data_IF_709881007146
#
_entry.id   IF_709881007146
#
_cell.length_a   1.000
_cell.length_b   1.000
_cell.length_c   1.000
_cell.angle_alpha   90.00
_cell.angle_beta   90.00
_cell.angle_gamma   90.00
#
_symmetry.space_group_name_H-M   'P 1'
#
loop_
_entity.id
_entity.type
_entity.pdbx_description
1 polymer ?
#
# COMPACT_ATOMS: atom_id res chain seq x y z
N UNK A 1 -4.94 -0.32 25.21
CA UNK A 1 -4.97 0.61 24.02
C UNK A 1 -6.07 0.20 23.55
N UNK A 2 -7.11 1.30 23.19
CA UNK A 2 -8.41 1.50 22.55
C UNK A 2 -7.93 1.26 20.74
N UNK A 3 -6.80 1.79 20.10
CA UNK A 3 -6.79 2.02 19.12
C UNK A 3 -6.37 0.65 17.38
N UNK A 4 -6.31 1.29 16.22
CA UNK A 4 -5.78 -0.04 15.89
C UNK A 4 -4.72 -0.01 15.53
N UNK A 5 -4.32 -1.20 15.39
CA UNK A 5 -2.92 -2.34 15.05
C UNK A 5 -2.20 -1.07 13.82
N UNK A 6 -0.84 -0.18 14.21
CA UNK A 6 -0.31 0.76 13.66
C UNK A 6 1.06 0.06 13.72
N UNK A 7 1.84 0.49 12.30
CA UNK A 7 2.93 0.18 12.26
C UNK A 7 3.70 1.43 12.64
N UNK A 8 4.94 1.29 13.19
CA UNK A 8 6.37 1.85 13.80
C UNK A 8 6.42 2.85 12.60
N UNK A 9 7.08 4.04 12.51
CA UNK A 9 7.87 4.85 11.69
C UNK A 9 8.89 4.14 11.15
N UNK A 10 9.62 3.97 10.00
CA UNK A 10 10.54 3.63 9.74
C UNK A 10 11.63 3.81 10.22
N UNK A 11 12.97 3.47 10.85
CA UNK A 11 13.95 3.74 11.08
C UNK A 11 14.39 5.09 10.64
N UNK A 12 14.80 4.99 9.81
CA UNK A 12 15.12 5.95 8.56
C UNK A 12 14.38 7.32 8.53
N UNK A 13 13.06 7.77 8.63
CA UNK A 13 12.23 8.88 8.69
C UNK A 13 12.27 9.38 10.24
N UNK A 14 12.48 8.85 11.27
CA UNK A 14 12.47 9.28 13.12
C UNK A 14 13.33 10.70 12.25
N UNK A 15 12.78 11.72 12.95
CA UNK A 15 13.42 13.37 13.16
C UNK A 15 13.73 14.03 12.15
N UNK A 16 12.95 13.64 11.13
CA UNK A 16 13.27 13.77 9.35
C UNK A 16 11.88 14.95 9.26
N UNK A 17 12.36 16.20 9.16
CA UNK A 17 10.85 17.29 8.58
C UNK A 17 10.86 17.26 7.50
N UNK A 18 11.61 16.73 6.58
CA UNK A 18 11.71 16.49 4.71
C UNK A 18 10.86 15.40 4.81
N UNK A 19 10.05 14.08 6.02
CA UNK A 19 9.75 13.01 5.12
C UNK A 19 8.49 13.35 5.35
N UNK A 20 7.90 12.90 4.10
CA UNK A 20 5.90 12.73 3.95
C UNK A 20 5.85 11.67 3.96
N UNK A 21 4.66 10.90 4.27
CA UNK A 21 3.49 9.79 4.60
C UNK A 21 3.24 10.03 3.54
N UNK A 22 3.28 9.11 2.45
CA UNK A 22 2.65 8.67 0.99
C UNK A 22 1.05 7.88 1.04
N UNK A 23 0.94 7.21 1.95
CA UNK A 23 0.01 5.84 2.10
C UNK A 23 0.46 5.58 3.30
N UNK A 24 -1.20 5.33 3.51
CA UNK A 24 -1.60 4.68 4.71
C UNK A 24 -2.53 3.64 4.82
N UNK A 25 -2.52 2.04 4.71
CA UNK A 25 -3.52 1.30 4.96
C UNK A 25 -3.98 0.77 5.28
N UNK A 26 -5.34 -0.01 6.46
CA UNK A 26 -5.47 -0.64 7.32
C UNK A 26 -6.39 -1.56 6.46
N UNK A 27 -6.75 -2.83 6.59
CA UNK A 27 -7.26 -4.16 6.62
C UNK A 27 -8.50 -3.98 7.44
N UNK A 28 -9.58 -3.68 7.09
CA UNK A 28 -11.15 -3.30 8.18
C UNK A 28 -12.27 -4.23 7.34
N UNK A 29 -13.17 -4.85 7.87
CA UNK A 29 -14.12 -5.38 7.16
C UNK A 29 -14.25 -5.84 6.20
N UNK A 30 -13.24 -7.16 6.20
CA UNK A 30 -12.96 -7.28 4.55
C UNK A 30 -12.48 -6.45 3.48
N UNK A 31 -12.23 -5.26 3.40
CA UNK A 31 -11.67 -4.22 2.28
C UNK A 31 -10.29 -3.77 2.91
N UNK A 32 -9.61 -2.98 2.16
CA UNK A 32 -8.77 -1.66 2.86
C UNK A 32 -9.42 -0.20 2.96
N UNK A 33 -8.82 0.02 4.30
CA UNK A 33 -8.82 1.79 4.64
C UNK A 33 -8.15 2.31 4.15
N UNK A 34 -8.32 3.23 2.90
CA UNK A 34 -6.92 3.72 2.32
C UNK A 34 -6.45 5.49 2.67
N UNK A 35 -5.83 6.03 2.88
CA UNK A 35 -5.44 7.60 3.03
C UNK A 35 -4.18 7.57 1.91
N UNK A 36 -4.31 8.45 1.51
CA UNK A 36 -3.46 9.24 0.64
C UNK A 36 -2.63 10.66 0.60
N UNK A 37 -1.62 11.17 0.57
CA UNK A 37 -1.58 12.26 0.34
C UNK A 37 -0.72 12.42 -1.42
N UNK A 38 -0.95 13.51 -2.02
CA UNK A 38 -0.15 13.62 -3.16
C UNK A 38 1.08 14.21 -2.80
N UNK A 39 2.14 13.15 -2.96
CA UNK A 39 3.44 12.92 -2.61
C UNK A 39 4.11 13.12 -4.59
N UNK A 40 3.22 12.58 -4.94
CA UNK A 40 3.64 12.54 -6.82
C UNK A 40 3.28 13.35 -7.57
N UNK A 41 4.18 13.94 -8.69
CA UNK A 41 3.24 15.10 -9.45
C UNK A 41 3.02 14.32 -10.80
N UNK A 42 4.03 13.71 -10.99
CA UNK A 42 4.07 12.52 -12.16
C UNK A 42 2.99 11.04 -12.21
N UNK A 43 2.31 10.25 -12.85
CA UNK A 43 1.86 9.42 -12.62
C UNK A 43 2.77 7.79 -12.92
N UNK A 44 3.69 8.13 -13.22
CA UNK A 44 4.99 6.97 -13.36
C UNK A 44 5.69 6.59 -12.14
N UNK A 45 5.76 7.84 -11.33
CA UNK A 45 6.19 7.45 -10.01
C UNK A 45 4.82 6.63 -8.80
N UNK A 46 3.82 7.11 -8.98
CA UNK A 46 2.83 5.84 -8.32
C UNK A 46 3.07 4.69 -8.95
N UNK A 47 3.39 4.26 -10.09
CA UNK A 47 3.90 2.85 -10.94
C UNK A 47 5.31 2.13 -9.80
N UNK A 48 6.07 2.97 -10.16
CA UNK A 48 7.28 3.12 -8.98
C UNK A 48 7.00 2.41 -7.94
N UNK A 49 6.28 3.11 -7.41
CA UNK A 49 5.50 2.78 -5.75
C UNK A 49 4.78 1.39 -5.36
N UNK A 50 3.88 1.50 -6.20
CA UNK A 50 3.02 -0.35 -6.19
C UNK A 50 4.47 -1.07 -6.69
N UNK A 51 5.00 -0.87 -7.76
CA UNK A 51 6.07 -1.79 -8.04
C UNK A 51 7.02 -2.16 -6.72
N UNK A 52 6.97 -1.12 -6.08
CA UNK A 52 8.15 -1.42 -4.46
C UNK A 52 6.97 -2.16 -3.18
N UNK A 53 5.73 -1.34 -3.23
CA UNK A 53 4.68 -2.56 -2.78
C UNK A 53 4.55 -3.85 -2.52
N UNK A 54 4.70 -4.18 -4.12
CA UNK A 54 4.80 -5.80 -4.67
C UNK A 54 5.93 -6.37 -4.47
N UNK A 55 7.19 -5.97 -4.17
CA UNK A 55 7.99 -6.52 -4.11
C UNK A 55 8.25 -6.81 -2.17
N UNK A 56 7.80 -5.83 -1.73
CA UNK A 56 7.76 -6.15 -0.24
C UNK A 56 7.10 -7.17 0.41
N UNK A 57 5.71 -6.93 -0.36
CA UNK A 57 5.03 -8.26 0.08
C UNK A 57 5.30 -9.55 -0.46
N UNK A 58 6.24 -9.43 -1.55
CA UNK A 58 6.38 -10.84 -2.08
C UNK A 58 7.69 -11.56 -1.07
N UNK A 59 8.39 -10.42 -0.61
CA UNK A 59 9.86 -10.89 0.41
C UNK A 59 8.70 -10.99 2.08
N UNK A 60 8.13 -10.52 2.45
CA UNK A 60 7.43 -10.71 3.59
C UNK A 60 6.90 -12.14 3.61
N UNK A 61 5.73 -12.74 2.32
CA UNK A 61 5.13 -13.58 2.10
C UNK A 61 6.26 -14.83 1.72
N UNK A 62 7.56 -14.93 1.33
CA UNK A 62 8.43 -16.12 0.89
C UNK A 62 9.22 -16.39 2.62
N UNK A 63 9.34 -15.30 3.30
CA UNK A 63 9.32 -15.67 5.08
C UNK A 63 8.56 -16.47 5.78
N UNK A 64 7.04 -16.21 5.30
CA UNK A 64 5.96 -16.92 5.78
C UNK A 64 4.90 -18.13 4.97
N UNK A 65 5.98 -18.52 4.19
CA UNK A 65 4.79 -19.09 3.29
C UNK A 65 6.53 -20.76 2.77
N UNK A 66 5.63 -21.15 1.99
CA UNK A 66 6.50 -22.42 1.01
C UNK A 66 6.91 -21.47 -0.25
N UNK A 67 6.56 -20.73 -0.87
CA UNK A 67 6.86 -19.86 -2.08
C UNK A 67 7.98 -19.12 -1.97
N UNK A 68 8.68 -19.09 -2.65
CA UNK A 68 9.86 -18.35 -3.49
C UNK A 68 9.20 -16.93 -3.73
N UNK A 69 10.03 -16.15 -3.52
CA UNK A 69 10.12 -14.49 -3.60
C UNK A 69 9.84 -14.30 -4.95
N UNK A 70 10.25 -14.97 -5.89
CA UNK A 70 9.74 -15.08 -7.70
C UNK A 70 8.56 -15.45 -7.50
N UNK A 71 7.99 -16.59 -7.24
CA UNK A 71 6.71 -17.24 -7.04
C UNK A 71 5.46 -16.29 -6.19
N UNK A 72 5.65 -15.88 -5.31
CA UNK A 72 5.04 -15.04 -4.61
C UNK A 72 4.54 -13.45 -5.28
N UNK A 73 6.04 -12.93 -6.04
CA UNK A 73 5.82 -12.12 -6.73
C UNK A 73 5.24 -12.03 -7.85
N UNK A 74 5.03 -12.83 -8.76
CA UNK A 74 4.81 -13.52 -9.86
C UNK A 74 2.87 -13.66 -9.48
N UNK A 75 2.54 -14.20 -8.89
CA UNK A 75 0.84 -14.33 -7.83
C UNK A 75 0.36 -13.03 -7.79
N UNK A 76 0.99 -11.83 -6.89
CA UNK A 76 0.87 -11.09 -7.15
C UNK A 76 0.54 -10.01 -8.22
N UNK A 77 1.55 -10.12 -9.12
CA UNK A 77 1.36 -9.27 -10.81
C UNK A 77 -0.05 -9.95 -10.96
N UNK A 78 0.26 -11.20 -11.25
CA UNK A 78 -1.16 -11.90 -12.22
C UNK A 78 -2.79 -11.25 -11.40
N UNK A 79 -2.68 -11.42 -9.94
CA UNK A 79 -3.71 -10.96 -9.91
C UNK A 79 -4.00 -9.44 -9.81
N UNK A 80 -3.03 -8.71 -9.56
CA UNK A 80 -3.27 -7.53 -9.75
C UNK A 80 -3.37 -6.85 -11.13
N UNK A 81 -2.87 -7.98 -12.17
CA UNK A 81 -3.06 -7.19 -14.37
C UNK A 81 -4.26 -7.75 -14.31
N UNK A 82 -4.81 -8.76 -13.33
CA UNK A 82 -6.27 -9.03 -14.01
C UNK A 82 -6.96 -8.70 -13.16
N UNK A 83 -7.32 -7.78 -12.05
CA UNK A 83 -8.58 -6.87 -11.36
C UNK A 83 -8.06 -5.56 -12.15
N UNK A 84 -7.04 -4.94 -13.08
CA UNK A 84 -7.21 -3.87 -13.67
C UNK A 84 -8.17 -4.06 -15.10
N UNK A 85 -7.36 -5.57 -15.23
CA UNK A 85 -8.42 -5.86 -16.60
C UNK A 85 -9.62 -5.88 -16.48
N UNK A 86 -10.60 -6.55 -14.98
CA UNK A 86 -11.66 -6.87 -14.74
C UNK A 86 -12.07 -6.71 -13.49
N UNK A 87 -11.91 -5.34 -13.17
CA UNK A 87 -12.56 -4.89 -11.60
C UNK A 87 -13.48 -5.07 -10.95
N UNK A 88 -13.24 -5.88 -9.77
CA UNK A 88 -14.40 -6.38 -8.87
C UNK A 88 -14.98 -5.49 -7.72
N UNK A 89 -14.21 -4.41 -7.46
CA UNK A 89 -14.46 -3.17 -6.78
C UNK A 89 -13.54 -1.66 -7.32
N UNK A 90 -14.43 -0.93 -7.50
CA UNK A 90 -13.65 0.72 -8.20
C UNK A 90 -13.50 1.32 -6.87
N UNK A 91 -13.84 0.76 -5.80
CA UNK A 91 -13.29 1.52 -4.44
C UNK A 91 -13.89 3.27 -4.74
N UNK A 92 -13.53 3.90 -3.63
CA UNK A 92 -13.93 5.11 -3.36
C UNK A 92 -12.75 5.80 -2.38
N UNK A 93 -12.28 6.78 -3.36
CA UNK A 93 -11.16 7.58 -3.20
C UNK A 93 -12.02 8.92 -2.48
N UNK A 94 -11.97 9.16 -1.39
CA UNK A 94 -12.57 10.40 -0.71
C UNK A 94 -11.63 11.53 -0.96
N UNK A 95 -11.82 13.04 -1.46
CA UNK A 95 -10.30 14.00 -1.39
C UNK A 95 -10.89 14.01 0.28
N UNK A 96 -9.40 14.31 0.73
CA UNK A 96 -8.85 14.57 2.22
C UNK A 96 -9.58 15.95 2.88
N UNK A 97 -10.10 16.82 2.28
CA UNK A 97 -10.74 17.84 2.48
C UNK A 97 -12.28 18.07 2.51
N UNK A 98 -12.86 16.65 3.15
CA UNK A 98 -13.97 16.39 3.63
C UNK A 98 -14.10 15.75 4.80
N UNK A 99 -12.99 15.32 5.64
CA UNK A 99 -12.51 15.09 7.01
C UNK A 99 -12.64 15.95 7.53
N UNK A 100 -13.34 17.10 8.30
CA UNK A 100 -13.21 17.74 9.60
C UNK A 100 -12.33 17.84 10.85
N UNK A 101 -11.88 18.78 11.09
CA UNK A 101 -11.49 18.79 12.00
C UNK A 101 -11.53 17.50 13.38
#
# INVERSE_FOLDING_TARGET
>A
MAGPKEQPLPPDVMGRDDAVEVLRAFVVDGGLSIAFQRAFEEPDMWGLMLVDIARHAARAYSRESEYTEDEALARIVEMFEAEIARPTDMGQTKPRSQQGH
#
